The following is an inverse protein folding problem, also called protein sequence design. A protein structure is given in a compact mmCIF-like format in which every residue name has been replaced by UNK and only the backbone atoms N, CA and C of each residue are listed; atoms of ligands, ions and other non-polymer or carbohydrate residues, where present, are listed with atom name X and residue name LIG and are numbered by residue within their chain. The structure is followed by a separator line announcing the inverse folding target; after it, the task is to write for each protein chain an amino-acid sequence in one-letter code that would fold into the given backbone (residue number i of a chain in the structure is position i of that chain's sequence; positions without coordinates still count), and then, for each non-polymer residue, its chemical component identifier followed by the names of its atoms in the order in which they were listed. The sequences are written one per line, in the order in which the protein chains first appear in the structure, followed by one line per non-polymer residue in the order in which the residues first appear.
data_IF_031258273367
#
_entry.id   IF_031258273367
#
_cell.length_a   1.000
_cell.length_b   1.000
_cell.length_c   1.000
_cell.angle_alpha   90.00
_cell.angle_beta   90.00
_cell.angle_gamma   90.00
#
_symmetry.space_group_name_H-M   'P 1'
#
loop_
_entity.id
_entity.type
_entity.pdbx_description
1 polymer ?
#
# COMPACT_ATOMS: atom_id res chain seq x y z
N UNK A 1 25.86 1.12 5.13
CA UNK A 1 24.69 1.87 5.48
C UNK A 1 24.21 1.07 6.67
N UNK A 2 23.59 2.28 7.61
CA UNK A 2 22.96 1.50 8.75
C UNK A 2 21.77 0.97 8.24
N UNK A 3 20.87 -0.30 8.51
CA UNK A 3 19.81 -0.97 8.17
C UNK A 3 18.68 0.03 8.59
N UNK A 4 18.22 0.39 7.65
CA UNK A 4 16.49 0.82 8.30
C UNK A 4 15.54 0.80 8.82
N UNK A 5 15.47 -0.51 8.84
CA UNK A 5 14.91 -1.14 10.32
C UNK A 5 15.66 -1.05 11.63
N UNK A 6 16.72 -0.69 11.64
CA UNK A 6 17.26 -0.34 13.14
C UNK A 6 16.89 0.98 13.55
N UNK A 7 16.60 2.26 12.32
CA UNK A 7 16.52 3.08 12.65
C UNK A 7 15.76 3.47 13.17
N UNK A 8 14.35 2.65 12.38
CA UNK A 8 12.82 2.64 12.92
C UNK A 8 12.31 2.03 14.37
N UNK A 9 13.32 1.07 14.53
CA UNK A 9 13.20 0.89 15.45
C UNK A 9 13.19 1.78 16.80
N UNK A 10 14.43 2.50 16.59
CA UNK A 10 14.40 3.56 17.84
C UNK A 10 13.59 4.62 17.82
N UNK A 11 12.96 4.88 16.67
CA UNK A 11 11.82 6.01 16.32
C UNK A 11 10.41 5.09 17.39
N UNK A 12 10.07 4.03 16.74
CA UNK A 12 9.05 3.93 17.39
C UNK A 12 9.52 2.39 18.43
N UNK A 13 9.74 2.37 19.84
CA UNK A 13 10.23 1.15 20.68
C UNK A 13 9.67 0.27 20.93
N UNK A 14 8.13 0.42 20.66
CA UNK A 14 6.80 -0.82 21.25
C UNK A 14 6.66 -1.12 19.79
N UNK A 15 6.90 -0.70 18.55
CA UNK A 15 6.31 -1.48 17.48
C UNK A 15 7.78 -3.01 17.23
N UNK A 16 7.07 -4.09 17.24
CA UNK A 16 7.74 -5.37 17.00
C UNK A 16 7.51 -5.94 15.44
N UNK A 17 7.09 -4.71 14.58
CA UNK A 17 6.64 -5.65 13.37
C UNK A 17 6.81 -3.96 12.27
N UNK A 18 8.10 -3.60 12.64
CA UNK A 18 8.32 -2.59 10.91
C UNK A 18 9.03 -3.55 9.95
N UNK A 19 8.75 -4.83 9.69
CA UNK A 19 9.54 -5.11 8.74
C UNK A 19 8.98 -5.94 7.49
N UNK A 20 7.61 -5.80 7.96
CA UNK A 20 6.58 -6.40 6.48
C UNK A 20 6.11 -5.85 5.65
N UNK A 21 6.90 -5.57 4.67
CA UNK A 21 6.25 -4.81 3.55
C UNK A 21 5.42 -5.51 2.67
N UNK A 22 3.96 -5.01 2.52
CA UNK A 22 3.62 -5.66 1.97
C UNK A 22 3.95 -5.61 0.40
N UNK A 23 3.41 -6.62 -0.60
CA UNK A 23 3.66 -6.82 -1.95
C UNK A 23 3.13 -5.45 -2.56
N UNK A 24 3.29 -5.33 -3.86
CA UNK A 24 2.19 -4.10 -4.62
C UNK A 24 1.39 -5.01 -5.31
N UNK A 25 1.46 -6.79 -5.33
CA UNK A 25 0.18 -7.35 -5.43
C UNK A 25 -1.02 -7.45 -4.52
N UNK A 26 -0.50 -7.19 -3.31
CA UNK A 26 -1.23 -7.37 -2.40
C UNK A 26 -1.81 -6.14 -1.59
N UNK A 27 -1.26 -5.18 -1.96
CA UNK A 27 -1.36 -3.35 -1.87
C UNK A 27 -2.86 -3.35 -2.89
N UNK A 28 -2.54 -3.79 -4.75
CA UNK A 28 -3.34 -3.91 -4.88
C UNK A 28 -5.37 -4.67 -5.26
N UNK A 29 -4.91 -5.77 -4.37
CA UNK A 29 -5.71 -6.42 -4.26
C UNK A 29 -6.86 -6.06 -3.26
N UNK A 30 -5.49 -5.92 -2.02
CA UNK A 30 -6.89 -5.18 -1.09
C UNK A 30 -7.48 -3.66 -1.77
N UNK A 31 -6.81 -2.41 -2.65
CA UNK A 31 -7.57 -1.54 -3.30
C UNK A 31 -9.14 -2.12 -4.16
N UNK A 32 -8.61 -2.88 -5.11
CA UNK A 32 -9.68 -3.78 -5.21
C UNK A 32 -11.07 -4.36 -4.74
N UNK A 33 -11.00 -4.83 -3.60
CA UNK A 33 -11.74 -5.39 -3.09
C UNK A 33 -12.54 -4.19 -2.04
N UNK A 34 -11.50 -2.83 -1.63
CA UNK A 34 -12.32 -1.90 -0.92
C UNK A 34 -13.34 -1.29 -1.98
N UNK A 35 -12.75 -1.30 -3.62
CA UNK A 35 -13.36 -0.17 -4.12
C UNK A 35 -14.26 -0.84 -4.65
N UNK A 36 -14.56 -2.34 -4.80
CA UNK A 36 -16.42 -3.21 -5.27
C UNK A 36 -16.77 -3.02 -4.17
N UNK A 37 -16.76 -2.63 -3.10
CA UNK A 37 -17.86 -2.26 -2.13
C UNK A 37 -17.91 -1.09 -1.83
N UNK A 38 -17.61 -0.04 -2.59
CA UNK A 38 -18.11 1.62 -2.44
C UNK A 38 -19.22 1.72 -3.64
N UNK A 39 -19.23 0.72 -4.35
CA UNK A 39 -20.17 0.98 -5.17
C UNK A 39 -20.05 2.06 -6.23
N UNK A 40 -18.92 2.50 -6.59
CA UNK A 40 -18.11 3.65 -7.84
C UNK A 40 -18.12 2.39 -8.59
N UNK A 41 -17.94 3.25 -9.86
CA UNK A 41 -17.18 2.14 -10.94
C UNK A 41 -15.89 3.03 -11.44
N UNK A 42 -14.93 2.54 -10.85
CA UNK A 42 -13.73 2.93 -10.89
C UNK A 42 -12.85 1.98 -11.28
N UNK A 43 -11.60 2.29 -11.86
CA UNK A 43 -10.86 1.14 -12.23
C UNK A 43 -8.85 1.33 -11.48
N UNK A 44 -8.38 0.82 -11.23
CA UNK A 44 -7.23 0.86 -11.24
C UNK A 44 -6.38 1.10 -11.98
N UNK A 45 -5.51 2.16 -12.65
CA UNK A 45 -4.94 2.04 -13.91
C UNK A 45 -2.84 2.67 -13.37
N UNK A 46 -2.24 2.07 -13.69
CA UNK A 46 -0.86 2.03 -13.82
C UNK A 46 -0.24 4.07 -13.67
N UNK A 47 0.47 4.21 -12.73
CA UNK A 47 0.71 5.67 -12.48
C UNK A 47 2.24 5.91 -12.77
N UNK A 48 3.11 7.09 -12.99
CA UNK A 48 4.22 7.47 -13.11
C UNK A 48 5.36 6.68 -11.90
N UNK A 49 4.64 6.01 -10.76
CA UNK A 49 5.09 5.27 -9.35
C UNK A 49 3.85 4.94 -8.68
N UNK A 50 3.80 3.44 -9.06
CA UNK A 50 2.61 2.63 -8.46
C UNK A 50 1.25 3.19 -9.36
N UNK A 51 0.12 3.12 -8.77
CA UNK A 51 -1.33 2.55 -9.31
C UNK A 51 -2.02 4.14 -8.83
N UNK A 52 -3.31 4.35 -9.62
CA UNK A 52 -3.87 5.07 -9.22
C UNK A 52 -5.48 4.34 -9.27
N UNK A 53 -6.38 5.48 -9.24
CA UNK A 53 -7.83 5.01 -9.41
C UNK A 53 -8.30 6.14 -9.93
N UNK A 54 -8.76 5.70 -11.18
CA UNK A 54 -9.57 6.28 -11.54
C UNK A 54 -11.06 6.23 -11.78
N UNK A 55 -12.02 7.34 -12.05
CA UNK A 55 -13.57 7.03 -12.55
C UNK A 55 -13.56 6.22 -14.41
N UNK A 56 -14.26 5.15 -13.90
CA UNK A 56 -14.88 4.94 -15.35
C UNK A 56 -16.50 5.74 -15.67
N UNK A 57 -15.90 6.74 -16.89
CA UNK A 57 -16.65 7.59 -17.52
C UNK A 57 -17.56 6.59 -18.78
#
# INVERSE_FOLDING_TARGET
MPKLSRVLSRLHPIAHNIGTAATQAEAQALARLHLARTGHAVRIAPAAVGFTVAEVR
#
